data_IF_838963989803
#
_entry.id   IF_838963989803
#
_cell.length_a   1.000
_cell.length_b   1.000
_cell.length_c   1.000
_cell.angle_alpha   90.00
_cell.angle_beta   90.00
_cell.angle_gamma   90.00
#
_symmetry.space_group_name_H-M   'P 1'
#
loop_
_entity.id
_entity.type
_entity.pdbx_description
1 polymer ?
#
# COMPACT_ATOMS: atom_id res chain seq x y z
N UNK A 1 -2.79 -14.31 -5.72
CA UNK A 1 -3.65 -13.61 -5.20
C UNK A 1 -2.66 -12.22 -5.00
N UNK A 2 -3.42 -11.18 -5.95
CA UNK A 2 -2.83 -10.04 -5.57
C UNK A 2 -3.70 -9.60 -4.28
N UNK A 3 -2.77 -9.31 -3.17
CA UNK A 3 -3.04 -8.55 -2.10
C UNK A 3 -3.89 -7.04 -2.67
N UNK A 4 -4.81 -6.39 -1.55
CA UNK A 4 -5.33 -5.52 -1.75
C UNK A 4 -4.61 -4.24 -1.26
N UNK A 5 -4.58 -3.02 -1.67
CA UNK A 5 -4.07 -2.03 -1.38
C UNK A 5 -5.58 -1.32 -1.14
N UNK A 6 -5.99 -0.84 -0.03
CA UNK A 6 -6.95 0.59 -0.13
C UNK A 6 -6.52 1.79 -1.16
N UNK A 7 -5.18 2.38 -1.27
CA UNK A 7 -5.38 2.89 -2.01
C UNK A 7 -5.99 3.02 -3.38
N UNK A 8 -5.93 1.54 -4.07
CA UNK A 8 -6.51 1.18 -5.00
C UNK A 8 -8.11 1.28 -5.21
N UNK A 9 -8.72 1.58 -4.19
CA UNK A 9 -10.23 1.94 -4.12
C UNK A 9 -10.75 3.29 -3.59
N UNK A 10 -9.70 4.19 -3.44
CA UNK A 10 -10.01 5.74 -3.16
C UNK A 10 -9.76 6.57 -4.36
N UNK A 11 -10.67 7.10 -4.73
CA UNK A 11 -10.26 8.44 -5.34
C UNK A 11 -9.01 8.89 -4.41
N UNK A 12 -7.69 9.24 -4.84
CA UNK A 12 -6.73 9.75 -3.99
C UNK A 12 -6.73 11.26 -4.11
N UNK A 13 -7.33 11.99 -5.00
CA UNK A 13 -7.79 13.32 -4.89
C UNK A 13 -8.79 13.38 -3.90
N UNK A 14 -9.57 13.23 -4.00
CA UNK A 14 -11.16 13.51 -3.41
C UNK A 14 -10.39 13.32 -1.50
N UNK A 15 -9.77 11.89 -1.22
CA UNK A 15 -9.66 11.93 0.05
C UNK A 15 -8.58 12.10 0.76
N UNK A 16 -7.44 12.30 -0.35
CA UNK A 16 -6.91 13.32 0.58
C UNK A 16 -7.15 14.99 1.11
N UNK A 17 -7.62 15.38 0.18
CA UNK A 17 -8.43 16.71 0.73
C UNK A 17 -9.47 16.56 2.15
N UNK A 18 -9.94 15.68 1.80
CA UNK A 18 -11.07 15.11 2.73
C UNK A 18 -10.26 14.77 4.26
N UNK A 19 -9.06 14.23 4.44
CA UNK A 19 -8.23 13.67 5.09
C UNK A 19 -7.68 14.70 5.93
N UNK A 20 -7.06 15.66 4.95
CA UNK A 20 -6.99 17.24 5.66
C UNK A 20 -7.47 17.81 6.14
N UNK A 21 -8.95 18.04 5.95
CA UNK A 21 -10.07 18.51 6.40
C UNK A 21 -10.69 18.30 7.21
N UNK A 22 -10.34 16.63 7.47
CA UNK A 22 -11.07 16.29 9.02
C UNK A 22 -9.93 16.32 10.30
N UNK A 23 -8.56 16.46 9.96
CA UNK A 23 -7.77 16.54 10.40
C UNK A 23 -8.07 18.05 11.20
N UNK A 24 -8.20 18.52 10.36
CA UNK A 24 -8.38 20.25 10.92
C UNK A 24 -9.67 20.36 11.43
N UNK A 25 -10.50 19.82 11.63
CA UNK A 25 -12.30 19.82 11.36
C UNK A 25 -12.34 19.19 13.17
N UNK A 26 -11.66 17.92 12.87
CA UNK A 26 -11.92 17.36 14.19
C UNK A 26 -11.13 16.52 15.24
N UNK A 27 -10.78 17.09 16.34
CA UNK A 27 -9.77 16.93 17.20
C UNK A 27 -10.22 15.11 17.61
N UNK A 28 -9.31 14.48 17.10
CA UNK A 28 -9.12 12.33 17.44
C UNK A 28 -10.26 11.94 15.91
N UNK A 29 -9.88 12.52 15.08
CA UNK A 29 -10.51 11.56 13.80
C UNK A 29 -9.09 11.97 12.66
N UNK A 30 -8.49 11.06 12.80
CA UNK A 30 -7.27 10.59 11.98
C UNK A 30 -7.30 9.96 10.65
N UNK A 31 -7.41 10.95 9.44
CA UNK A 31 -7.83 10.06 8.32
C UNK A 31 -9.36 9.80 7.67
N UNK A 32 -9.19 9.19 6.71
CA UNK A 32 -10.76 8.61 6.31
C UNK A 32 -11.41 7.22 7.36
N UNK A 33 -12.61 7.75 8.02
CA UNK A 33 -12.88 6.26 9.17
C UNK A 33 -12.95 5.28 8.36
N UNK A 34 -13.17 4.22 9.11
CA UNK A 34 -13.15 2.32 8.41
C UNK A 34 -14.66 2.60 8.22
N UNK A 35 -15.90 3.65 9.02
CA UNK A 35 -17.28 3.62 8.18
C UNK A 35 -17.30 4.28 7.52
N UNK A 36 -16.45 4.78 6.47
CA UNK A 36 -16.85 5.55 5.05
C UNK A 36 -17.18 4.13 4.49
N UNK A 37 -17.86 4.21 4.01
CA UNK A 37 -18.66 3.55 2.66
C UNK A 37 -17.72 3.26 1.19
N UNK A 38 -16.65 4.25 1.22
CA UNK A 38 -16.26 4.79 -0.02
C UNK A 38 -17.38 5.54 -1.04
N UNK A 39 -18.00 5.60 -1.32
CA UNK A 39 -19.06 6.39 -2.07
C UNK A 39 -18.28 7.32 -2.75
N UNK A 40 -17.94 8.35 -2.61
CA UNK A 40 -17.11 9.41 -3.10
C UNK A 40 -16.08 8.70 -4.16
N UNK A 41 -15.54 7.63 -4.42
CA UNK A 41 -14.75 6.85 -4.98
C UNK A 41 -15.08 6.34 -6.43
N UNK A 42 -16.51 6.35 -6.48
CA UNK A 42 -17.13 5.53 -7.32
C UNK A 42 -17.02 6.08 -8.68
N UNK A 43 -15.91 7.52 -8.67
CA UNK A 43 -16.32 8.54 -10.24
C UNK A 43 -14.57 8.34 -10.76
N UNK A 44 -13.81 8.40 -9.49
CA UNK A 44 -12.66 8.67 -9.75
C UNK A 44 -11.22 7.58 -9.96
N UNK A 45 -11.99 6.45 -9.95
CA UNK A 45 -10.95 4.93 -9.74
C UNK A 45 -11.16 4.84 -11.43
N UNK A 46 -9.59 5.06 -11.68
CA UNK A 46 -9.22 5.21 -13.16
C UNK A 46 -8.87 3.62 -13.48
N UNK A 47 -8.37 2.79 -12.53
CA UNK A 47 -7.90 0.87 -12.79
C UNK A 47 -8.88 0.48 -12.76
N UNK A 48 -9.16 -0.90 -13.52
CA UNK A 48 -10.03 -1.41 -13.57
C UNK A 48 -10.10 -2.52 -12.30
N UNK A 49 -8.87 -2.45 -11.59
CA UNK A 49 -8.33 -3.04 -10.67
C UNK A 49 -8.97 -2.75 -9.21
N UNK A 50 -8.78 -1.19 -9.16
CA UNK A 50 -9.26 -0.46 -8.31
C UNK A 50 -11.34 -0.45 -8.39
N UNK A 51 -11.38 -0.69 -9.61
CA UNK A 51 -12.93 -0.70 -9.92
C UNK A 51 -13.42 -1.76 -9.05
N UNK A 52 -12.89 -2.84 -9.58
CA UNK A 52 -13.49 -4.41 -9.39
C UNK A 52 -13.53 -4.63 -7.50
N UNK A 53 -12.03 -3.88 -7.39
CA UNK A 53 -12.21 -3.75 -5.96
C UNK A 53 -13.37 -2.99 -5.22
N UNK A 54 -13.87 -2.05 -5.20
CA UNK A 54 -14.39 -0.82 -4.85
C UNK A 54 -16.47 -1.62 -5.30
N UNK A 55 -16.23 -2.12 -6.01
CA UNK A 55 -17.63 -2.88 -6.69
C UNK A 55 -18.10 -4.65 -5.77
N UNK A 56 -16.42 -5.20 -5.49
CA UNK A 56 -16.32 -6.40 -4.78
C UNK A 56 -17.31 -5.72 -3.31
N UNK A 57 -16.67 -5.01 -3.15
CA UNK A 57 -16.67 -4.05 -1.38
C UNK A 57 -18.52 -3.95 -1.29
N UNK A 58 -19.03 -2.74 -2.53
CA UNK A 58 -20.44 -2.51 -2.34
C UNK A 58 -21.35 -3.55 -2.61
N UNK A 59 -20.81 -4.64 -2.94
CA UNK A 59 -21.85 -6.23 -3.13
C UNK A 59 -21.99 -6.58 -2.06
N UNK A 60 -20.86 -7.23 -1.17
CA UNK A 60 -20.39 -7.15 0.13
C UNK A 60 -21.75 -6.44 1.42
N UNK A 61 -21.54 -4.89 1.07
CA UNK A 61 -22.33 -4.28 1.93
C UNK A 61 -23.95 -4.10 2.15
N UNK A 62 -24.14 -4.34 0.78
CA UNK A 62 -25.38 -4.54 0.15
C UNK A 62 -26.21 -5.96 0.31
N UNK A 63 -25.20 -6.83 1.00
CA UNK A 63 -25.41 -8.44 0.79
C UNK A 63 -25.68 -8.41 2.40
N UNK A 64 -24.49 -7.43 3.39
CA UNK A 64 -25.08 -7.02 5.13
C UNK A 64 -25.90 -6.53 4.96
N UNK A 65 -25.89 -5.72 4.74
CA UNK A 65 -27.79 -4.65 4.68
C UNK A 65 -29.13 -5.76 4.54
N UNK A 66 -28.78 -7.04 3.60
CA UNK A 66 -29.57 -8.17 4.05
C UNK A 66 -29.72 -8.94 4.95
N UNK A 67 -28.69 -9.47 5.97
CA UNK A 67 -27.96 -9.74 7.14
C UNK A 67 -27.12 -11.27 7.04
N UNK A 68 -26.36 -11.03 5.45
CA UNK A 68 -25.25 -11.40 5.70
C UNK A 68 -24.67 -10.92 6.93
N UNK A 69 -23.43 -11.49 7.85
CA UNK A 69 -22.58 -11.65 8.26
C UNK A 69 -21.46 -10.75 7.50
N UNK A 70 -20.77 -10.00 7.26
CA UNK A 70 -19.58 -9.64 6.67
C UNK A 70 -18.66 -9.07 7.29
N UNK A 71 -17.22 -9.17 6.93
CA UNK A 71 -16.00 -9.02 7.57
C UNK A 71 -15.41 -8.06 6.72
N UNK A 72 -15.23 -6.69 6.14
CA UNK A 72 -14.09 -6.19 4.99
C UNK A 72 -12.97 -5.90 5.73
N UNK A 73 -11.64 -6.24 5.44
CA UNK A 73 -9.94 -5.68 5.52
C UNK A 73 -9.71 -4.97 4.32
N UNK A 74 -9.27 -3.70 4.88
CA UNK A 74 -8.58 -2.67 3.72
C UNK A 74 -7.03 -2.59 4.50
N UNK A 75 -6.18 -3.76 3.82
CA UNK A 75 -4.61 -3.45 3.90
C UNK A 75 -4.03 -1.88 2.95
N UNK A 76 -3.43 -1.89 4.17
CA UNK A 76 -2.30 -1.18 2.54
C UNK A 76 -1.37 -1.66 2.46
N UNK A 77 -0.36 -1.41 1.49
CA UNK A 77 0.56 -2.11 0.70
C UNK A 77 1.22 -3.41 1.42
N UNK A 78 0.67 -4.69 1.29
CA UNK A 78 0.98 -5.76 1.45
C UNK A 78 2.76 -6.36 1.05
N UNK A 79 3.47 -5.89 2.34
CA UNK A 79 4.96 -6.83 1.94
C UNK A 79 5.34 -8.16 2.84
N UNK A 80 6.55 -8.43 2.92
CA UNK A 80 6.99 -9.33 3.49
C UNK A 80 6.89 -9.66 4.50
N UNK A 81 7.07 -10.98 5.55
CA UNK A 81 6.91 -11.08 6.76
C UNK A 81 7.93 -10.62 7.49
N UNK A 82 7.70 -10.06 8.51
CA UNK A 82 8.11 -9.12 9.60
C UNK A 82 9.51 -10.25 10.52
N UNK A 83 9.30 -11.38 10.20
CA UNK A 83 10.38 -12.06 10.76
C UNK A 83 11.19 -13.06 9.94
N UNK A 84 11.00 -13.22 8.82
CA UNK A 84 11.38 -13.83 8.10
C UNK A 84 12.14 -13.45 6.93
N UNK A 85 11.67 -12.02 6.66
CA UNK A 85 11.88 -11.25 5.58
C UNK A 85 11.45 -12.16 3.84
N UNK A 86 10.53 -13.21 4.16
CA UNK A 86 9.92 -13.83 3.08
C UNK A 86 9.26 -12.96 1.91
N UNK A 87 9.17 -12.68 0.89
CA UNK A 87 8.20 -11.38 -0.37
C UNK A 87 8.38 -11.87 -1.19
N UNK A 88 6.84 -11.40 -1.38
CA UNK A 88 6.77 -11.49 -3.44
C UNK A 88 7.87 -10.80 -4.23
N UNK A 89 8.68 -10.84 -4.50
CA UNK A 89 9.93 -9.86 -5.64
C UNK A 89 9.21 -9.35 -6.67
N UNK A 90 7.91 -9.67 -7.19
CA UNK A 90 7.19 -9.28 -8.27
C UNK A 90 6.00 -8.49 -7.80
N UNK A 91 6.36 -7.85 -6.42
CA UNK A 91 5.06 -6.77 -6.25
C UNK A 91 5.97 -5.32 -6.64
N UNK A 92 4.97 -4.53 -6.43
CA UNK A 92 5.51 -3.11 -7.24
C UNK A 92 6.55 -2.36 -6.85
N UNK A 93 6.57 -2.30 -5.38
CA UNK A 93 7.57 -1.54 -4.70
C UNK A 93 8.66 -2.29 -4.20
N UNK A 94 8.82 -3.69 -4.66
CA UNK A 94 10.38 -4.46 -4.66
C UNK A 94 10.71 -4.37 -6.58
N UNK A 95 9.82 -4.48 -7.14
CA UNK A 95 10.25 -4.04 -8.80
C UNK A 95 10.76 -2.96 -8.31
N UNK A 96 10.10 -1.53 -7.95
CA UNK A 96 10.81 -0.35 -7.63
C UNK A 96 12.17 -0.24 -7.35
N UNK A 97 12.17 -0.58 -6.32
CA UNK A 97 13.50 -0.88 -5.01
C UNK A 97 14.61 -2.10 -6.18
N UNK A 98 14.51 -2.76 -6.74
CA UNK A 98 15.40 -3.57 -8.12
C UNK A 98 15.74 -2.48 -8.97
N UNK A 99 14.68 -2.26 -9.64
CA UNK A 99 14.55 -1.36 -11.05
C UNK A 99 15.74 0.28 -10.81
N UNK A 100 15.33 0.58 -9.25
CA UNK A 100 16.54 1.63 -9.03
C UNK A 100 17.39 1.14 -8.96
N UNK A 101 17.79 0.06 -7.94
CA UNK A 101 19.39 -0.20 -8.14
C UNK A 101 20.33 -0.74 -9.16
N UNK A 102 19.13 -1.34 -10.04
CA UNK A 102 19.78 -1.67 -11.59
C UNK A 102 20.17 -0.12 -12.30
N UNK A 103 19.11 0.80 -12.06
CA UNK A 103 19.20 2.15 -12.85
C UNK A 103 20.50 2.76 -12.17
N UNK A 104 21.11 2.65 -10.87
CA UNK A 104 21.89 3.69 -10.01
C UNK A 104 21.36 5.16 -9.45
N UNK A 105 19.92 4.98 -9.52
CA UNK A 105 19.40 6.00 -9.61
C UNK A 105 17.80 5.78 -8.40
N UNK A 106 17.45 6.66 -7.60
CA UNK A 106 16.53 6.75 -7.12
C UNK A 106 15.79 8.65 -7.45
N UNK A 107 14.22 7.99 -7.17
CA UNK A 107 13.72 9.35 -7.67
C UNK A 107 13.39 9.81 -6.17
N UNK A 108 13.22 11.10 -5.97
CA UNK A 108 13.00 12.22 -4.64
C UNK A 108 11.63 12.52 -4.57
N UNK A 109 11.04 11.53 -4.00
CA UNK A 109 9.46 11.22 -3.79
C UNK A 109 9.49 11.45 -2.12
N UNK A 110 8.58 12.67 -1.67
CA UNK A 110 8.25 12.68 -0.37
C UNK A 110 7.07 12.00 0.20
N UNK A 111 6.14 11.49 -0.89
CA UNK A 111 4.63 10.67 0.21
C UNK A 111 5.17 9.73 1.09
N UNK A 112 4.02 9.77 1.76
CA UNK A 112 4.25 8.78 3.12
C UNK A 112 3.89 7.61 1.86
N UNK A 113 4.34 5.91 2.36
CA UNK A 113 3.43 5.03 1.97
C UNK A 113 3.32 4.17 3.26
N UNK A 114 1.92 3.71 2.97
CA UNK A 114 1.49 2.49 3.89
C UNK A 114 1.43 1.31 3.76
N UNK A 115 2.77 1.12 4.70
CA UNK A 115 3.25 -0.53 4.18
C UNK A 115 2.75 -1.73 4.94
N UNK A 116 2.73 -2.69 5.42
CA UNK A 116 2.12 -3.41 6.20
C UNK A 116 2.84 -5.02 6.01
N UNK A 117 3.38 -5.27 7.04
CA UNK A 117 3.46 -7.01 7.07
C UNK A 117 2.44 -7.95 6.63
N UNK A 118 3.16 -8.94 5.58
CA UNK A 118 1.71 -10.14 5.80
C UNK A 118 1.68 -10.68 6.96
N UNK A 119 2.38 -10.94 7.72
CA UNK A 119 1.82 -11.72 9.26
C UNK A 119 0.92 -10.76 10.35
N UNK A 120 1.37 -9.83 9.98
CA UNK A 120 0.13 -8.56 10.27
C UNK A 120 -1.09 -8.17 10.11
N UNK A 121 -1.24 -8.24 8.65
CA UNK A 121 -2.43 -8.52 7.74
C UNK A 121 -3.32 -9.72 8.38
N UNK A 122 -2.70 -10.76 7.76
CA UNK A 122 -3.01 -12.40 8.37
C UNK A 122 -3.22 -12.38 10.08
N UNK A 123 -2.77 -11.69 10.57
CA UNK A 123 -3.26 -11.55 12.26
C UNK A 123 -4.88 -11.10 12.26
N UNK A 124 -4.53 -9.64 11.65
CA UNK A 124 -5.78 -8.75 11.65
C UNK A 124 -7.41 -9.61 11.22
N UNK A 125 -6.83 -10.34 10.04
CA UNK A 125 -8.22 -11.14 9.24
C UNK A 125 -8.25 -11.79 9.51
N UNK A 126 -7.62 -12.91 10.44
CA UNK A 126 -7.67 -14.47 11.56
C UNK A 126 -8.90 -13.37 12.67
N UNK A 127 -8.18 -12.35 13.51
CA UNK A 127 -9.31 -11.98 14.63
C UNK A 127 -10.54 -11.38 14.29
N UNK A 128 -10.56 -10.55 12.86
CA UNK A 128 -11.53 -9.98 12.04
C UNK A 128 -12.49 -11.09 11.95
N UNK A 129 -12.01 -12.14 11.28
CA UNK A 129 -13.07 -13.19 10.87
C UNK A 129 -13.59 -13.87 12.20
N UNK A 130 -12.67 -14.30 13.61
CA UNK A 130 -13.50 -14.91 14.42
C UNK A 130 -13.64 -14.27 15.65
N UNK A 131 -14.16 -12.85 15.70
CA UNK A 131 -14.67 -12.09 16.62
C UNK A 131 -15.15 -11.27 15.79
N UNK A 132 -14.99 -10.33 14.58
CA UNK A 132 -15.60 -9.72 13.93
C UNK A 132 -16.91 -10.31 13.36
N UNK A 133 -17.20 -11.61 13.66
CA UNK A 133 -18.54 -12.50 13.30
C UNK A 133 -19.61 -12.04 14.70
N UNK A 134 -18.79 -11.72 15.42
CA UNK A 134 -20.02 -11.24 17.03
C UNK A 134 -20.47 -9.71 16.39
N UNK A 135 -20.83 -9.84 15.39
CA UNK A 135 -21.64 -8.34 15.08
C UNK A 135 -22.85 -8.72 15.72
N UNK A 136 -23.44 -7.49 16.56
CA UNK A 136 -24.69 -8.03 16.93
C UNK A 136 -25.87 -8.35 16.44
N UNK A 137 -26.73 -9.42 16.75
CA UNK A 137 -28.17 -10.22 15.71
C UNK A 137 -28.70 -8.95 15.43
N UNK A 138 -29.06 -8.28 14.06
CA UNK A 138 -29.34 -7.26 13.54
C UNK A 138 -29.05 -6.59 12.90
N UNK A 139 -27.19 -6.31 13.05
CA UNK A 139 -26.35 -5.36 12.49
C UNK A 139 -26.80 -5.29 10.82
N UNK A 140 -27.32 -4.43 10.35
CA UNK A 140 -27.39 -4.24 8.84
C UNK A 140 -25.89 -3.66 8.00
N UNK A 141 -24.72 -3.59 8.66
CA UNK A 141 -23.77 -3.33 8.23
C UNK A 141 -22.61 -4.19 8.65
N UNK A 142 -21.65 -3.88 7.29
CA UNK A 142 -20.22 -4.88 7.51
C UNK A 142 -19.54 -4.24 8.17
N UNK A 143 -18.53 -4.99 8.79
CA UNK A 143 -17.28 -4.59 10.06
C UNK A 143 -16.37 -4.33 9.21
N UNK A 144 -15.69 -2.89 9.03
CA UNK A 144 -14.46 -2.56 8.25
C UNK A 144 -13.66 -2.82 9.19
N UNK A 145 -12.51 -3.08 8.56
CA UNK A 145 -11.35 -3.04 9.55
C UNK A 145 -10.02 -2.32 8.62
N UNK A 146 -9.24 -1.04 9.11
CA UNK A 146 -8.10 -0.15 7.80
C UNK A 146 -6.91 -1.08 8.64
N UNK A 147 -6.49 -1.98 7.61
CA UNK A 147 -4.80 -2.45 8.71
C UNK A 147 -3.88 -1.19 7.80
N UNK A 148 -3.33 -0.34 8.75
CA UNK A 148 -2.33 0.55 8.25
C UNK A 148 -1.04 0.27 9.27
N UNK A 149 -0.14 0.94 8.28
CA UNK A 149 1.39 0.98 8.54
C UNK A 149 1.84 2.10 10.41
N UNK A 150 2.19 1.20 10.72
CA UNK A 150 2.46 1.80 12.17
C UNK A 150 3.82 1.35 12.64
N UNK A 151 4.91 2.11 12.68
CA UNK A 151 5.52 3.33 12.08
C UNK A 151 4.60 3.46 10.18
N UNK A 152 4.29 4.60 9.88
CA UNK A 152 4.41 4.55 8.48
C UNK A 152 5.87 5.17 7.79
N UNK A 153 6.46 4.69 6.84
CA UNK A 153 7.63 5.63 6.21
C UNK A 153 7.40 5.95 4.95
N UNK A 154 8.48 7.09 4.38
CA UNK A 154 8.29 7.96 3.18
C UNK A 154 9.12 6.84 2.43
N UNK A 155 8.67 7.18 1.03
CA UNK A 155 9.32 6.97 -0.42
C UNK A 155 11.06 7.00 -0.03
N UNK A 156 11.18 8.43 0.53
CA UNK A 156 12.38 8.61 0.37
C UNK A 156 13.15 8.10 1.08
N UNK A 157 12.41 7.45 2.69
CA UNK A 157 13.53 6.54 3.40
C UNK A 157 12.93 5.22 2.97
N UNK A 158 12.37 4.81 2.40
CA UNK A 158 11.94 3.10 1.81
C UNK A 158 12.96 3.26 0.77
N UNK A 159 13.77 4.02 -0.36
CA UNK A 159 14.27 3.62 -1.25
C UNK A 159 15.62 3.78 -1.05
N UNK A 160 16.00 5.30 0.04
CA UNK A 160 17.11 5.77 0.44
C UNK A 160 17.32 4.87 1.64
N UNK A 161 17.09 3.39 1.66
CA UNK A 161 17.72 2.33 2.47
C UNK A 161 18.74 1.24 1.47
N UNK A 162 18.23 1.73 0.24
CA UNK A 162 19.70 1.11 -0.81
C UNK A 162 20.77 1.46 -0.47
N UNK A 163 21.04 2.61 -0.46
CA UNK A 163 22.18 3.19 0.06
C UNK A 163 22.45 2.95 0.94
N UNK A 164 21.94 2.88 2.05
CA UNK A 164 22.24 2.39 3.60
C UNK A 164 22.52 1.25 4.16
N UNK A 165 22.06 0.35 3.01
CA UNK A 165 22.64 -0.87 3.06
C UNK A 165 23.46 -1.46 1.89
N UNK A 166 24.29 -0.64 1.47
CA UNK A 166 25.27 -1.04 0.05
C UNK A 166 25.33 -0.77 -0.81
N UNK A 167 23.40 -0.22 -1.74
CA UNK A 167 23.90 -0.46 -3.15
C UNK A 167 23.96 0.97 -3.57
N UNK A 168 24.76 1.07 -4.14
CA UNK A 168 25.46 2.69 -4.75
C UNK A 168 24.19 3.35 -5.88
N UNK A 169 23.04 3.80 -5.16
CA UNK A 169 21.86 4.73 -5.93
C UNK A 169 22.50 6.37 -5.49
N UNK A 170 22.05 6.68 -6.85
CA UNK A 170 22.06 8.44 -5.92
C UNK A 170 20.64 8.91 -6.04
N UNK A 171 20.22 10.16 -5.52
CA UNK A 171 18.53 10.44 -5.26
C UNK A 171 18.80 11.75 -6.28
N UNK A 172 17.96 11.85 -6.80
CA UNK A 172 17.59 12.48 -8.60
C UNK A 172 16.67 13.15 -8.42
N UNK A 173 15.95 14.04 -8.79
CA UNK A 173 14.70 14.80 -9.04
C UNK A 173 13.90 13.59 -9.96
N UNK A 174 12.63 13.71 -9.67
CA UNK A 174 11.89 12.95 -10.24
C UNK A 174 11.77 12.58 -11.97
N UNK A 175 12.01 13.95 -12.69
CA UNK A 175 11.56 14.19 -14.23
C UNK A 175 13.73 13.20 -14.32
N UNK A 176 14.16 13.75 -14.12
CA UNK A 176 15.78 13.59 -14.42
C UNK A 176 15.77 11.35 -13.97
N UNK A 177 15.53 11.02 -13.08
CA UNK A 177 14.42 9.54 -12.86
C UNK A 177 13.99 9.45 -13.64
N UNK A 178 13.11 9.35 -14.16
CA UNK A 178 12.74 9.25 -15.26
C UNK A 178 13.20 9.10 -16.83
N UNK A 179 13.84 10.57 -17.22
CA UNK A 179 14.37 10.32 -18.07
C UNK A 179 15.59 9.51 -18.35
N UNK A 180 16.20 9.28 -17.16
CA UNK A 180 17.34 8.02 -17.05
C UNK A 180 16.87 6.30 -17.35
N UNK A 181 15.33 6.44 -16.87
CA UNK A 181 15.24 5.38 -17.12
C UNK A 181 14.15 4.95 -18.34
N UNK A 182 13.72 5.95 -19.05
CA UNK A 182 13.18 6.02 -20.42
C UNK A 182 14.39 5.75 -21.05
N UNK A 183 15.63 6.42 -20.97
CA UNK A 183 16.64 6.14 -21.86
C UNK A 183 17.47 4.43 -21.50
N UNK A 184 17.80 4.44 -20.03
CA UNK A 184 18.08 2.73 -20.23
C UNK A 184 17.13 1.72 -20.66
N UNK A 185 16.48 2.29 -20.76
CA UNK A 185 14.91 0.93 -21.52
C UNK A 185 15.27 0.98 -23.19
N UNK A 186 15.17 2.08 -23.72
CA UNK A 186 15.24 2.64 -25.24
C UNK A 186 16.39 2.02 -25.80
N UNK A 187 17.91 2.33 -25.03
CA UNK A 187 19.17 1.51 -25.32
C UNK A 187 19.09 0.52 -25.37
N UNK A 188 18.49 -0.34 -24.00
CA UNK A 188 18.51 -1.81 -24.13
C UNK A 188 17.50 -2.67 -25.19
N UNK A 189 16.77 -1.83 -25.86
CA UNK A 189 16.35 -2.08 -27.01
C UNK A 189 16.83 -1.83 -28.17
N UNK A 190 17.83 -1.19 -28.81
CA UNK A 190 18.73 -0.98 -29.79
C UNK A 190 19.81 -1.75 -29.87
N UNK A 191 20.01 -2.73 -28.74
CA UNK A 191 20.98 -3.97 -28.29
C UNK A 191 20.24 -5.04 -29.11
N UNK A 192 20.66 -6.07 -28.11
CA UNK A 192 20.00 -7.38 -27.96
C UNK A 192 18.50 -7.76 -26.90
N UNK A 193 17.30 -7.97 -27.49
CA UNK A 193 16.08 -8.21 -26.74
C UNK A 193 16.06 -8.39 -25.44
N UNK A 194 17.20 -9.00 -25.35
CA UNK A 194 17.33 -9.69 -23.45
C UNK A 194 17.65 -8.79 -22.50
N UNK A 195 18.37 -7.54 -22.88
CA UNK A 195 18.51 -6.45 -21.94
C UNK A 195 17.37 -5.32 -21.68
N UNK A 196 16.67 -5.06 -22.45
CA UNK A 196 15.87 -4.26 -22.12
C UNK A 196 14.34 -4.64 -21.18
N UNK A 197 14.38 -6.20 -21.10
CA UNK A 197 13.61 -7.14 -20.41
C UNK A 197 14.52 -7.07 -18.90
N UNK A 198 15.23 -6.65 -18.79
CA UNK A 198 16.61 -7.03 -17.85
C UNK A 198 15.92 -5.62 -16.82
N UNK A 199 15.39 -5.05 -16.53
CA UNK A 199 15.48 -3.78 -15.70
C UNK A 199 13.97 -4.30 -15.23
N UNK A 200 14.30 -4.59 -13.77
CA UNK A 200 12.80 -4.98 -13.07
C UNK A 200 11.56 -4.38 -13.19
N UNK A 201 11.52 -2.81 -13.78
CA UNK A 201 10.42 -2.20 -14.20
C UNK A 201 9.85 -1.93 -15.20
N UNK A 202 10.62 -2.69 -16.32
CA UNK A 202 9.96 -2.99 -17.40
C UNK A 202 8.64 -2.90 -17.80
N UNK A 203 8.17 -4.24 -17.18
CA UNK A 203 6.78 -4.44 -17.64
C UNK A 203 5.73 -3.50 -16.75
N UNK A 204 5.80 -2.57 -15.87
CA UNK A 204 5.69 -1.74 -15.09
C UNK A 204 5.68 -0.11 -15.56
N UNK A 205 6.08 0.11 -16.62
CA UNK A 205 6.64 1.07 -17.68
C UNK A 205 5.87 2.16 -17.85
N UNK A 206 4.36 1.48 -18.25
CA UNK A 206 3.10 2.52 -18.69
C UNK A 206 2.72 3.45 -17.33
N UNK A 207 2.94 2.59 -16.13
CA UNK A 207 2.72 3.09 -14.59
C UNK A 207 3.62 3.94 -14.03
N UNK A 208 4.66 3.22 -13.99
CA UNK A 208 5.84 4.40 -13.50
C UNK A 208 5.99 5.72 -14.43
N UNK A 209 5.75 5.94 -15.58
CA UNK A 209 6.06 6.78 -16.74
C UNK A 209 4.84 7.88 -16.38
N UNK A 210 4.04 7.61 -15.83
CA UNK A 210 2.70 8.23 -16.40
C UNK A 210 2.91 9.72 -15.06
N UNK A 211 2.76 9.43 -13.87
CA UNK A 211 3.57 10.25 -12.32
C UNK A 211 3.51 9.64 -11.12
N UNK A 212 4.06 8.80 -10.68
CA UNK A 212 4.38 8.06 -9.55
C UNK A 212 4.11 9.29 -8.24
N UNK A 213 5.03 10.70 -8.74
CA UNK A 213 4.70 11.59 -7.29
C UNK A 213 2.98 11.92 -6.80
N UNK A 214 2.09 11.91 -7.55
CA UNK A 214 1.26 12.32 -7.47
C UNK A 214 0.28 10.83 -7.42
N UNK A 215 0.45 9.96 -8.46
CA UNK A 215 -0.28 8.48 -8.27
C UNK A 215 0.07 7.80 -6.86
N UNK A 216 1.27 8.25 -5.93
CA UNK A 216 1.78 7.51 -5.12
C UNK A 216 1.15 8.20 -4.14
N UNK A 217 0.21 9.32 -3.81
CA UNK A 217 -0.08 9.86 -2.27
C UNK A 217 -1.34 8.94 -2.05
N UNK A 218 -1.27 8.72 -0.90
CA UNK A 218 -1.97 7.85 0.14
C UNK A 218 -2.99 9.12 1.25
N UNK A 219 -4.27 8.80 0.88
CA UNK A 219 -5.19 9.69 2.24
C UNK A 219 -4.69 8.84 3.38
N UNK A 220 -4.60 9.52 4.25
CA UNK A 220 -4.45 8.74 5.96
C UNK A 220 -5.98 8.42 6.13
N UNK A 221 -5.93 7.17 6.68
CA UNK A 221 -6.47 6.22 7.41
C UNK A 221 -6.86 6.01 8.87
N UNK A 222 -8.12 6.07 9.18
CA UNK A 222 -7.96 6.13 10.69
C UNK A 222 -8.44 4.49 10.76
N UNK A 223 -7.41 3.73 11.91
CA UNK A 223 -7.86 2.19 12.44
C UNK A 223 -8.19 1.95 13.87
N UNK A 224 -9.28 2.85 13.72
CA UNK A 224 -9.89 2.55 15.38
C UNK A 224 -10.66 1.20 15.98
N UNK A 225 -11.28 0.78 14.84
CA UNK A 225 -11.56 -0.41 14.88
C UNK A 225 -10.59 -1.66 14.89
N UNK A 226 -10.00 -1.51 14.15
CA UNK A 226 -8.17 -2.69 13.90
C UNK A 226 -7.50 -2.08 15.24
N UNK A 227 -7.03 -1.53 15.55
CA UNK A 227 -6.79 -0.87 17.46
C UNK A 227 -7.62 -1.49 18.31
N UNK A 228 -8.57 -1.90 18.20
CA UNK A 228 -9.40 -1.92 19.38
C UNK A 228 -9.62 -3.28 19.53
N UNK A 229 -9.52 -4.00 18.24
CA UNK A 229 -9.73 -5.43 17.79
C UNK A 229 -8.60 -5.91 18.29
N UNK A 230 -7.30 -5.25 18.03
CA UNK A 230 -5.66 -6.04 18.49
C UNK A 230 -5.34 -5.65 20.10
N UNK A 231 -5.82 -4.49 20.65
CA UNK A 231 -6.36 -4.35 22.21
C UNK A 231 -7.05 -5.58 22.60
N UNK A 232 -8.56 -5.60 22.10
CA UNK A 232 -8.88 -6.91 22.95
C UNK A 232 -8.51 -8.04 23.03
N UNK A 233 -7.79 -8.22 21.62
CA UNK A 233 -6.85 -9.55 21.58
C UNK A 233 -5.72 -9.99 22.51
N UNK A 234 -5.03 -8.29 23.33
CA UNK A 234 -4.22 -8.41 23.61
C UNK A 234 -2.56 -8.65 22.72
N UNK A 235 -2.26 -8.45 21.77
CA UNK A 235 -1.71 -8.05 20.64
C UNK A 235 -1.46 -6.50 19.61
N UNK A 236 -0.92 -5.79 20.84
CA UNK A 236 -0.64 -4.60 20.39
C UNK A 236 0.63 -4.15 20.40
N UNK A 237 1.41 -5.33 20.71
CA UNK A 237 3.17 -5.39 20.54
C UNK A 237 3.36 -6.05 19.22
N UNK A 238 2.67 -6.40 18.41
CA UNK A 238 3.33 -7.07 16.71
C UNK A 238 3.59 -5.78 16.06
N UNK A 239 4.18 -6.18 15.45
CA UNK A 239 5.44 -5.39 14.37
C UNK A 239 3.65 -5.01 13.40
N UNK A 240 3.88 -4.18 13.35
CA UNK A 240 2.25 -3.29 12.72
C UNK A 240 2.99 -2.26 11.05
N UNK A 241 4.45 -1.86 10.97
CA UNK A 241 4.29 -0.99 10.21
C UNK A 241 6.15 -1.47 9.45
N UNK A 242 6.49 -0.92 8.68
CA UNK A 242 7.96 -1.07 7.99
C UNK A 242 8.68 0.15 8.25
N UNK A 243 9.84 0.06 8.98
CA UNK A 243 10.77 1.02 9.21
C UNK A 243 12.04 0.31 8.54
N UNK A 244 13.04 0.92 8.32
CA UNK A 244 14.11 1.09 7.56
C UNK A 244 14.73 -0.16 7.69
N UNK A 245 14.70 -0.34 9.34
CA UNK A 245 15.67 -1.80 9.44
C UNK A 245 15.04 -2.70 8.78
N UNK A 246 13.75 -3.20 9.12
CA UNK A 246 12.73 -4.20 8.07
C UNK A 246 12.80 -4.12 6.95
N UNK A 247 12.74 -3.06 5.98
CA UNK A 247 13.27 -2.73 4.43
C UNK A 247 15.19 -3.32 4.81
N UNK A 248 15.75 -3.56 5.34
CA UNK A 248 17.22 -4.13 5.66
C UNK A 248 16.75 -5.66 5.39
N UNK A 249 16.31 -5.82 5.80
CA UNK A 249 15.85 -7.72 5.93
C UNK A 249 15.25 -7.78 4.86
N UNK A 250 14.54 -7.04 4.03
CA UNK A 250 13.46 -7.42 2.83
C UNK A 250 14.70 -7.20 1.60
N UNK A 251 15.91 -6.22 1.72
CA UNK A 251 16.81 -6.15 0.51
C UNK A 251 17.59 -7.53 0.56
N UNK A 252 17.60 -8.16 1.71
CA UNK A 252 19.02 -9.49 1.98
C UNK A 252 18.32 -10.12 1.66
N UNK A 253 16.74 -10.39 1.47
CA UNK A 253 15.95 -11.59 0.56
C UNK A 253 16.28 -11.20 -0.83
N UNK A 254 16.14 -9.82 -1.14
CA UNK A 254 16.19 -9.72 -2.46
C UNK A 254 17.27 -10.20 -3.03
N UNK A 255 18.59 -10.82 -2.64
CA UNK A 255 20.07 -11.39 -3.05
C UNK A 255 20.12 -12.69 -3.15
#
# INVERSE_FOLDING_TARGET
QRQMCIRDRLDTEHYVHLGDALQSSCAGVRGVPETDALDGSARGLTSGYGQSKWVAERVLMAAAARGLTAVIVRPGYVVGDSRTAVTNTDDFLFRLVKGCAQLGFVPDMDNTINMVPVDHVARVTSLAALRGAHVPAGATHATVFHVTSHPTIRYNQFLGALATYGWPVERTEYVEWRTALENHVLHATSGQPSDAEANALFPLLHFVLADLPTSTKSAELDDAHTTTLLRDAHELDVVRGVDVSLVGLYLAWLV
#
